data_IF_753711387083
#
_entry.id   IF_753711387083
#
_cell.length_a   1.000
_cell.length_b   1.000
_cell.length_c   1.000
_cell.angle_alpha   90.00
_cell.angle_beta   90.00
_cell.angle_gamma   90.00
#
_symmetry.space_group_name_H-M   'P 1'
#
loop_
_entity.id
_entity.type
_entity.pdbx_description
1 polymer ?
#
# COMPACT_ATOMS: atom_id res chain seq x y z
N UNK A 1 -35.48 29.62 20.42
CA UNK A 1 -34.12 28.78 20.53
C UNK A 1 -33.22 28.83 19.41
N UNK A 2 -32.27 29.17 19.19
CA UNK A 2 -31.38 29.15 18.14
C UNK A 2 -30.76 27.50 17.28
N UNK A 3 -31.57 27.64 15.94
CA UNK A 3 -31.07 26.02 15.54
C UNK A 3 -29.49 25.97 15.51
N UNK A 4 -28.84 24.98 16.61
CA UNK A 4 -27.39 24.91 15.92
C UNK A 4 -27.09 23.73 14.77
N UNK A 5 -26.33 24.37 13.68
CA UNK A 5 -25.69 23.14 12.83
C UNK A 5 -24.75 22.24 13.60
N UNK A 6 -25.05 20.96 12.62
CA UNK A 6 -24.25 19.50 13.51
C UNK A 6 -22.44 20.33 13.34
N UNK A 7 -22.11 20.88 12.44
CA UNK A 7 -21.06 21.62 12.60
C UNK A 7 -20.31 22.62 13.42
N UNK A 8 -21.44 22.75 14.41
CA UNK A 8 -21.24 24.11 15.78
C UNK A 8 -20.86 23.03 16.78
N UNK A 9 -21.16 21.48 16.38
CA UNK A 9 -20.99 20.50 17.92
C UNK A 9 -19.96 19.59 17.68
N UNK A 10 -18.81 19.85 16.24
CA UNK A 10 -17.96 19.09 16.26
C UNK A 10 -16.72 19.89 16.46
N UNK A 11 -16.06 18.91 17.12
CA UNK A 11 -14.26 19.17 17.49
C UNK A 11 -13.39 19.96 16.90
N UNK A 12 -12.84 21.74 17.27
CA UNK A 12 -12.40 22.59 16.56
C UNK A 12 -10.80 22.44 17.07
N UNK A 13 -10.00 22.24 16.32
CA UNK A 13 -8.61 22.62 16.82
C UNK A 13 -7.92 23.85 16.19
N UNK A 14 -7.43 24.21 16.79
CA UNK A 14 -6.10 25.47 16.37
C UNK A 14 -5.14 25.44 15.77
N UNK A 15 -4.77 25.57 14.32
CA UNK A 15 -3.50 25.15 14.10
C UNK A 15 -2.65 26.34 13.62
N UNK A 16 -1.49 25.57 14.01
CA UNK A 16 -0.52 26.96 13.64
C UNK A 16 0.65 26.10 12.72
N UNK A 17 0.32 26.71 11.56
CA UNK A 17 1.23 26.45 9.94
C UNK A 17 2.55 27.20 9.74
N UNK A 18 3.50 26.82 9.16
CA UNK A 18 4.39 27.56 9.06
C UNK A 18 3.76 28.86 7.78
N UNK A 19 4.97 29.73 7.25
CA UNK A 19 4.81 30.65 6.34
C UNK A 19 4.26 29.97 4.81
N UNK A 20 3.41 30.56 4.12
CA UNK A 20 3.18 29.52 3.01
C UNK A 20 1.98 28.35 2.82
N UNK A 21 2.36 27.33 3.87
CA UNK A 21 1.44 25.77 3.92
C UNK A 21 -0.23 26.73 3.70
N UNK A 22 -0.56 27.72 4.80
CA UNK A 22 -2.09 27.63 4.28
C UNK A 22 -2.55 28.11 2.73
N UNK A 23 -1.30 28.58 2.26
CA UNK A 23 -2.13 28.98 0.54
C UNK A 23 -1.71 27.93 -0.14
N UNK A 24 -0.72 26.54 0.06
CA UNK A 24 -0.69 25.51 -0.33
C UNK A 24 -1.16 24.68 -0.45
N UNK A 25 -2.26 24.64 0.57
CA UNK A 25 -3.43 23.84 1.66
C UNK A 25 -4.67 24.45 0.17
N UNK A 26 -4.61 25.66 0.51
CA UNK A 26 -5.83 26.82 -0.62
C UNK A 26 -5.62 25.98 -2.02
N UNK A 27 -4.84 26.07 -2.25
CA UNK A 27 -4.32 25.66 -4.03
C UNK A 27 -5.14 24.04 -3.94
N UNK A 28 -4.33 23.01 -3.69
CA UNK A 28 -4.54 21.80 -3.35
C UNK A 28 -6.16 21.48 -3.02
N UNK A 29 -6.87 22.46 -2.23
CA UNK A 29 -8.38 21.88 -1.98
C UNK A 29 -8.75 22.24 -3.18
N UNK A 30 -8.84 23.56 -3.86
CA UNK A 30 -9.52 24.55 -4.86
C UNK A 30 -8.74 23.63 -6.38
N UNK A 31 -8.30 22.89 -6.02
CA UNK A 31 -7.84 21.71 -7.60
C UNK A 31 -8.94 20.85 -7.41
N UNK A 32 -8.73 20.29 -5.74
CA UNK A 32 -9.73 18.97 -5.75
C UNK A 32 -10.88 18.99 -6.17
N UNK A 33 -11.82 20.72 -5.96
CA UNK A 33 -13.22 20.71 -6.04
C UNK A 33 -13.70 20.49 -4.54
N UNK A 34 -12.88 20.75 -3.12
CA UNK A 34 -13.14 20.65 -1.99
C UNK A 34 -12.84 22.00 -1.19
N UNK A 35 -13.42 22.01 0.18
CA UNK A 35 -13.45 23.14 0.86
C UNK A 35 -12.31 23.03 1.71
N UNK A 36 -11.36 23.96 2.27
CA UNK A 36 -9.90 24.00 3.26
C UNK A 36 -10.27 22.82 3.85
N UNK A 37 -11.06 23.04 4.58
CA UNK A 37 -11.86 21.94 5.77
C UNK A 37 -11.46 20.03 5.75
N UNK A 38 -12.46 20.21 4.63
CA UNK A 38 -12.44 18.75 3.55
C UNK A 38 -11.28 18.14 3.21
N UNK A 39 -10.09 19.20 2.33
CA UNK A 39 -9.11 18.81 2.19
C UNK A 39 -8.25 18.43 3.29
N UNK A 40 -8.21 19.05 4.68
CA UNK A 40 -7.24 19.09 5.65
C UNK A 40 -7.65 17.97 6.74
N UNK A 41 -9.18 17.47 6.30
CA UNK A 41 -9.93 16.60 6.94
C UNK A 41 -8.95 15.18 6.17
N UNK A 42 -8.86 15.53 4.80
CA UNK A 42 -8.75 14.32 3.88
C UNK A 42 -6.97 13.85 4.42
N UNK A 43 -6.55 14.72 4.09
CA UNK A 43 -4.90 14.34 4.74
C UNK A 43 -4.58 14.06 5.37
N UNK A 44 -5.59 14.11 6.45
CA UNK A 44 -5.26 13.50 8.03
C UNK A 44 -5.31 12.30 7.90
N UNK A 45 -6.72 11.85 7.33
CA UNK A 45 -6.99 10.69 7.38
C UNK A 45 -6.60 9.81 6.81
N UNK A 46 -5.72 10.26 5.28
CA UNK A 46 -4.81 9.74 4.62
C UNK A 46 -3.75 9.24 5.39
N UNK A 47 -3.31 10.31 6.46
CA UNK A 47 -1.89 10.18 6.95
C UNK A 47 -2.27 9.25 8.30
N UNK A 48 -3.38 9.06 9.06
CA UNK A 48 -3.92 8.14 10.20
C UNK A 48 -3.96 6.59 9.59
N UNK A 49 -4.44 6.55 8.48
CA UNK A 49 -4.68 4.87 7.66
C UNK A 49 -3.32 4.55 7.49
N UNK A 50 -2.63 5.31 6.86
CA UNK A 50 -0.87 5.27 6.46
C UNK A 50 -0.38 4.49 7.57
N UNK A 51 -0.98 5.53 8.88
CA UNK A 51 0.46 4.76 10.09
C UNK A 51 -0.39 3.67 10.90
N UNK A 52 -1.44 3.55 10.52
CA UNK A 52 -2.56 2.56 11.14
C UNK A 52 -1.96 1.40 9.79
N UNK A 53 -1.47 1.34 8.98
CA UNK A 53 -1.22 0.07 7.99
C UNK A 53 0.07 -0.13 7.75
N UNK A 54 0.59 0.93 8.84
CA UNK A 54 2.41 0.81 8.96
C UNK A 54 3.08 0.01 9.94
N UNK A 55 1.73 0.11 11.03
CA UNK A 55 2.20 -0.41 12.24
C UNK A 55 1.61 -2.29 12.19
N UNK A 56 0.46 -1.80 11.69
CA UNK A 56 0.00 -3.78 11.28
C UNK A 56 1.35 -4.36 10.61
N UNK A 57 1.62 -5.55 10.75
CA UNK A 57 2.10 -6.55 10.58
C UNK A 57 1.97 -7.17 9.37
N UNK A 58 0.47 -6.71 8.61
CA UNK A 58 -0.26 -7.55 7.83
C UNK A 58 -0.91 -6.49 6.85
N UNK A 59 -0.87 -6.90 5.41
CA UNK A 59 -1.44 -6.23 4.60
C UNK A 59 -3.07 -6.68 4.71
N UNK A 60 -3.78 -5.25 4.19
CA UNK A 60 -5.22 -5.68 3.57
C UNK A 60 -5.50 -5.39 2.41
N UNK A 61 -6.14 -6.46 1.89
CA UNK A 61 -5.99 -6.83 0.55
C UNK A 61 -7.36 -6.74 0.20
N UNK A 62 -8.29 -5.70 0.07
CA UNK A 62 -9.51 -5.74 -0.55
C UNK A 62 -9.88 -5.91 -1.81
N UNK A 63 -10.16 -7.38 -1.84
CA UNK A 63 -11.13 -8.16 -3.06
C UNK A 63 -12.37 -7.35 -3.45
N UNK A 64 -12.80 -7.17 -4.60
CA UNK A 64 -13.83 -6.44 -5.01
C UNK A 64 -14.51 -6.98 -6.03
N UNK A 65 -15.22 -7.89 -5.99
CA UNK A 65 -16.42 -8.53 -7.02
C UNK A 65 -17.21 -8.05 -7.97
N UNK A 66 -16.12 -7.07 -9.26
CA UNK A 66 -17.20 -6.44 -10.10
C UNK A 66 -17.22 -4.37 -9.38
N UNK A 67 -18.00 -3.72 -9.85
CA UNK A 67 -18.30 -2.44 -9.04
C UNK A 67 -18.97 -2.24 -8.16
N UNK A 68 -19.43 -3.52 -7.85
CA UNK A 68 -20.33 -3.35 -6.43
C UNK A 68 -19.94 -3.61 -4.98
N UNK A 69 -19.65 -2.35 -4.29
CA UNK A 69 -19.02 -2.18 -3.10
C UNK A 69 -19.54 -2.83 -1.68
N UNK A 70 -20.66 -3.53 -2.13
CA UNK A 70 -21.04 -4.03 -1.17
C UNK A 70 -20.93 -5.37 -0.36
N UNK A 71 -19.99 -6.24 -1.67
CA UNK A 71 -19.08 -7.47 -1.47
C UNK A 71 -18.00 -7.65 -1.74
N UNK A 72 -17.44 -6.73 -0.73
CA UNK A 72 -16.24 -6.78 0.11
C UNK A 72 -15.67 -7.61 0.69
N UNK A 73 -14.52 -7.98 0.23
CA UNK A 73 -14.31 -9.13 0.99
C UNK A 73 -12.83 -8.93 1.73
N UNK A 74 -12.61 -8.63 2.51
CA UNK A 74 -11.42 -7.81 3.67
C UNK A 74 -10.87 -9.30 4.42
N UNK A 75 -9.69 -9.14 3.57
CA UNK A 75 -8.19 -10.64 3.78
C UNK A 75 -7.52 -9.63 4.81
N UNK A 76 -7.19 -10.31 6.11
CA UNK A 76 -5.85 -9.57 6.78
C UNK A 76 -4.56 -10.58 6.42
N UNK A 77 -3.83 -10.52 5.98
CA UNK A 77 -2.68 -10.98 4.97
C UNK A 77 -0.97 -10.80 5.94
N UNK A 78 -0.80 -11.46 6.72
CA UNK A 78 1.19 -11.20 7.43
C UNK A 78 1.82 -10.66 6.13
N UNK A 79 2.35 -9.64 6.38
CA UNK A 79 2.78 -8.94 5.35
C UNK A 79 4.32 -9.60 4.93
N UNK A 80 5.04 -10.37 5.72
CA UNK A 80 5.91 -11.15 6.18
C UNK A 80 5.75 -12.48 5.27
N UNK A 81 4.62 -13.10 5.64
CA UNK A 81 4.43 -14.38 4.55
C UNK A 81 3.94 -14.00 3.36
N UNK A 82 3.54 -12.87 2.99
CA UNK A 82 3.08 -12.98 1.79
C UNK A 82 3.69 -12.34 0.93
N UNK A 83 4.98 -11.49 1.11
CA UNK A 83 6.41 -10.77 0.45
C UNK A 83 6.62 -12.02 0.58
N UNK A 84 7.59 -13.20 1.54
CA UNK A 84 8.30 -14.08 1.13
C UNK A 84 7.53 -15.12 0.11
N UNK A 85 6.17 -15.07 -0.45
CA UNK A 85 5.53 -16.07 -1.12
C UNK A 85 5.32 -15.50 -2.08
N UNK A 86 4.96 -14.34 -2.32
CA UNK A 86 5.67 -13.15 -3.70
C UNK A 86 7.07 -13.95 -4.51
N UNK A 87 8.16 -13.39 -3.40
CA UNK A 87 9.55 -13.09 -3.96
C UNK A 87 9.24 -14.95 -4.02
N UNK A 88 9.41 -16.09 -3.71
CA UNK A 88 9.17 -17.65 -3.74
C UNK A 88 8.30 -17.80 -5.30
N UNK A 89 7.26 -17.02 -5.50
CA UNK A 89 6.56 -17.31 -6.91
C UNK A 89 7.28 -16.93 -8.06
N UNK A 90 8.15 -15.10 -7.68
CA UNK A 90 8.69 -14.71 -8.72
C UNK A 90 9.66 -15.01 -9.03
N UNK A 91 10.87 -15.86 -7.94
CA UNK A 91 11.38 -16.18 -8.21
C UNK A 91 11.81 -18.24 -9.01
N UNK A 92 10.67 -18.71 -8.84
CA UNK A 92 10.28 -19.76 -9.59
C UNK A 92 9.67 -20.08 -11.45
N UNK A 93 8.93 -18.83 -11.51
CA UNK A 93 8.84 -17.98 -12.74
C UNK A 93 9.76 -17.90 -13.18
N UNK A 94 10.96 -17.24 -13.05
CA UNK A 94 12.07 -16.63 -13.62
C UNK A 94 13.21 -17.87 -13.81
N UNK A 95 13.01 -18.94 -12.53
CA UNK A 95 13.93 -19.79 -12.89
C UNK A 95 13.29 -20.60 -14.03
N UNK A 96 11.88 -21.08 -14.06
CA UNK A 96 10.97 -22.15 -14.89
C UNK A 96 11.38 -20.71 -16.65
N UNK A 97 11.08 -19.95 -16.76
CA UNK A 97 11.61 -18.86 -17.88
C UNK A 97 13.03 -19.18 -18.19
N UNK A 98 14.39 -18.93 -17.53
CA UNK A 98 15.44 -19.61 -17.43
C UNK A 98 15.57 -20.86 -17.97
N UNK A 99 15.70 -21.90 -17.56
CA UNK A 99 15.16 -23.37 -17.50
C UNK A 99 14.85 -23.89 -18.88
N UNK A 100 13.98 -23.31 -19.45
CA UNK A 100 13.29 -23.08 -21.03
C UNK A 100 14.25 -23.09 -21.71
N UNK A 101 15.11 -24.21 -22.23
CA UNK A 101 16.40 -24.19 -22.57
C UNK A 101 16.56 -24.20 -23.94
N UNK A 102 16.69 -23.01 -24.40
CA UNK A 102 16.31 -22.72 -25.61
C UNK A 102 17.58 -23.18 -26.44
N UNK A 103 18.80 -23.71 -26.05
CA UNK A 103 20.41 -24.12 -26.16
C UNK A 103 21.16 -22.99 -26.56
N UNK A 104 20.71 -21.48 -25.58
CA UNK A 104 21.63 -20.44 -25.43
C UNK A 104 22.49 -20.73 -24.10
N UNK A 105 23.51 -21.27 -24.34
CA UNK A 105 24.63 -21.48 -22.99
C UNK A 105 25.48 -20.24 -22.18
N UNK A 106 25.42 -18.58 -22.84
CA UNK A 106 25.67 -17.67 -22.68
C UNK A 106 25.18 -17.26 -21.54
N UNK A 107 24.12 -17.92 -20.90
CA UNK A 107 23.38 -18.00 -19.93
C UNK A 107 23.74 -19.07 -18.71
N UNK A 108 24.43 -19.31 -18.80
CA UNK A 108 24.82 -20.44 -17.49
C UNK A 108 25.33 -19.80 -16.03
N UNK A 109 25.96 -19.15 -16.49
CA UNK A 109 26.47 -18.24 -15.19
C UNK A 109 25.15 -17.41 -14.51
N UNK A 110 24.10 -16.90 -15.07
CA UNK A 110 23.04 -15.95 -14.71
C UNK A 110 22.43 -17.14 -13.86
N UNK A 111 21.63 -18.52 -14.86
CA UNK A 111 21.37 -19.64 -14.76
C UNK A 111 21.82 -20.12 -12.68
N UNK A 112 23.14 -20.32 -12.66
CA UNK A 112 23.39 -20.23 -11.88
C UNK A 112 23.68 -19.83 -10.73
N UNK A 113 23.64 -17.94 -10.81
CA UNK A 113 23.44 -17.22 -9.88
C UNK A 113 21.90 -17.44 -9.38
N UNK A 114 20.99 -17.36 -10.06
CA UNK A 114 19.59 -17.56 -9.48
C UNK A 114 19.03 -19.04 -9.45
N UNK A 115 20.05 -19.88 -9.42
CA UNK A 115 19.40 -20.98 -8.87
C UNK A 115 19.88 -21.45 -7.35
N UNK A 116 21.26 -20.54 -7.30
CA UNK A 116 21.92 -20.18 -5.90
C UNK A 116 20.78 -19.28 -4.71
N UNK A 117 20.38 -18.07 -5.44
CA UNK A 117 19.22 -17.22 -4.79
C UNK A 117 18.18 -18.55 -4.53
N UNK A 118 17.22 -18.95 -5.48
CA UNK A 118 16.45 -19.66 -5.05
C UNK A 118 16.47 -20.74 -3.85
N UNK A 119 17.59 -21.51 -3.89
CA UNK A 119 18.12 -22.11 -2.89
C UNK A 119 17.97 -22.04 -1.54
N UNK A 120 18.34 -20.91 -1.56
CA UNK A 120 19.07 -19.67 -0.24
C UNK A 120 17.63 -19.44 0.40
N UNK A 121 16.70 -18.59 -0.52
CA UNK A 121 15.23 -18.42 0.05
C UNK A 121 14.59 -19.65 0.11
N UNK A 122 14.52 -21.06 -0.29
CA UNK A 122 13.84 -21.65 0.24
C UNK A 122 14.64 -22.37 1.30
N UNK A 123 15.99 -22.47 1.93
CA UNK A 123 16.54 -22.55 3.04
C UNK A 123 16.03 -21.75 4.07
N UNK A 124 15.58 -20.68 4.07
CA UNK A 124 15.40 -19.62 4.63
C UNK A 124 14.12 -19.53 5.81
N UNK A 125 12.44 -20.34 4.48
CA UNK A 125 11.67 -20.53 4.57
C UNK A 125 11.34 -22.05 5.21
N UNK A 126 11.68 -22.62 5.30
CA UNK A 126 11.87 -24.10 5.97
C UNK A 126 12.52 -23.90 7.09
N UNK A 127 12.76 -22.81 7.97
CA UNK A 127 13.61 -23.10 9.57
C UNK A 127 12.11 -21.94 9.66
#
# INVERSE_FOLDING_TARGET
MTKKYPSQEMDRFNVRMPAGMRDEITKIAEKNGRSMNTEIVMMLQEAIDSARNADSSHQNVTLVNGSDTASTISINIDKEKYNAAINKAVTLLIAEELLNDDGNTDNDEFKEFFMKIAENVNKKLNK
#
